data_IF_994219341346
#
_entry.id   IF_994219341346
#
_cell.length_a   1.000
_cell.length_b   1.000
_cell.length_c   1.000
_cell.angle_alpha   90.00
_cell.angle_beta   90.00
_cell.angle_gamma   90.00
#
_symmetry.space_group_name_H-M   'P 1'
#
loop_
_entity.id
_entity.type
_entity.pdbx_description
1 polymer ?
#
# COMPACT_ATOMS: atom_id res chain seq x y z
N UNK A 1 12.78 -25.85 -13.26
CA UNK A 1 13.16 -24.25 -13.02
C UNK A 1 11.79 -23.46 -12.58
N UNK A 2 11.33 -23.45 -11.53
CA UNK A 2 10.10 -22.74 -11.07
C UNK A 2 10.12 -21.39 -10.94
N UNK A 3 9.83 -20.48 -11.66
CA UNK A 3 9.96 -18.97 -11.04
C UNK A 3 8.84 -18.56 -10.05
N UNK A 4 9.26 -18.37 -9.04
CA UNK A 4 8.96 -17.09 -8.16
C UNK A 4 7.48 -15.94 -8.97
N UNK A 5 6.93 -16.56 -8.89
CA UNK A 5 5.45 -15.57 -9.41
C UNK A 5 5.63 -14.56 -7.66
N UNK A 6 5.90 -13.16 -8.59
CA UNK A 6 5.95 -12.40 -6.99
C UNK A 6 4.24 -11.57 -7.59
N UNK A 7 3.86 -12.30 -6.17
CA UNK A 7 2.95 -11.57 -5.11
C UNK A 7 2.78 -9.96 -5.76
N UNK A 8 2.18 -9.29 -6.57
CA UNK A 8 1.52 -8.05 -6.47
C UNK A 8 1.18 -7.60 -5.32
N UNK A 9 2.05 -7.26 -4.19
CA UNK A 9 1.53 -6.54 -2.89
C UNK A 9 0.37 -5.62 -3.46
N UNK A 10 -0.90 -5.71 -3.44
CA UNK A 10 -1.68 -4.19 -3.75
C UNK A 10 -1.65 -3.50 -1.86
N UNK A 11 -0.45 -3.00 -1.10
CA UNK A 11 -0.78 -2.57 -0.23
C UNK A 11 -0.67 -0.97 -0.37
N UNK A 12 -2.01 -0.38 -0.31
CA UNK A 12 -2.47 1.11 -0.22
C UNK A 12 -2.34 1.29 0.89
N UNK A 13 -0.94 2.11 1.52
CA UNK A 13 -0.68 2.68 2.92
C UNK A 13 -1.17 4.05 2.53
N UNK A 14 -1.92 4.02 3.84
CA UNK A 14 -2.43 5.54 4.06
C UNK A 14 -1.41 6.45 4.38
N UNK A 15 -1.60 8.04 4.35
CA UNK A 15 -1.03 8.81 5.32
C UNK A 15 -2.18 9.82 5.57
N UNK A 16 -1.39 9.85 6.84
CA UNK A 16 -2.18 10.60 8.03
C UNK A 16 -1.29 12.04 8.11
N UNK A 17 -2.28 13.26 8.44
CA UNK A 17 -1.69 14.45 8.54
C UNK A 17 -0.88 14.65 9.94
N UNK A 18 0.30 15.21 10.44
CA UNK A 18 0.87 15.25 11.11
C UNK A 18 0.47 16.93 12.26
N UNK A 19 0.32 16.37 13.79
CA UNK A 19 0.74 17.53 14.64
C UNK A 19 1.67 16.68 15.60
N UNK A 20 2.70 17.83 15.81
CA UNK A 20 4.07 17.29 16.70
C UNK A 20 3.61 16.46 18.04
N UNK A 21 4.49 15.48 17.91
CA UNK A 21 4.57 14.51 19.42
C UNK A 21 5.14 13.26 18.81
N UNK A 22 6.30 12.48 19.00
CA UNK A 22 7.25 11.20 18.48
C UNK A 22 7.51 10.85 17.85
N UNK A 23 8.47 10.14 17.43
CA UNK A 23 9.13 9.08 16.21
C UNK A 23 8.66 8.47 16.00
N UNK A 24 8.11 8.40 14.87
CA UNK A 24 7.01 7.02 14.40
C UNK A 24 7.87 5.78 14.92
N UNK A 25 7.52 4.77 15.72
CA UNK A 25 7.87 3.48 15.79
C UNK A 25 7.18 2.29 14.34
N UNK A 26 8.47 1.75 13.97
CA UNK A 26 8.23 0.86 13.27
C UNK A 26 7.69 -0.96 13.60
N UNK A 27 6.57 -1.62 13.19
CA UNK A 27 6.43 -2.69 13.62
C UNK A 27 7.29 -3.50 12.25
N UNK A 28 7.82 -4.62 12.67
CA UNK A 28 8.19 -5.72 11.40
C UNK A 28 8.43 -6.92 11.97
N UNK A 29 7.98 -8.02 11.15
CA UNK A 29 7.84 -9.30 11.30
C UNK A 29 9.42 -9.99 10.82
N UNK A 30 9.62 -11.13 11.62
CA UNK A 30 10.89 -11.89 11.14
C UNK A 30 9.92 -13.66 11.01
N UNK A 31 11.11 -14.63 10.97
CA UNK A 31 10.92 -15.63 11.77
C UNK A 31 10.82 -16.16 13.30
N UNK A 32 11.58 -15.18 13.83
CA UNK A 32 11.50 -14.89 15.17
C UNK A 32 10.62 -14.81 15.93
N UNK A 33 9.72 -13.94 15.04
CA UNK A 33 8.33 -13.16 15.77
C UNK A 33 8.20 -11.74 15.03
N UNK A 34 6.69 -11.01 15.72
CA UNK A 34 6.61 -9.76 15.39
C UNK A 34 7.79 -8.86 16.42
N UNK A 35 8.20 -7.83 16.23
CA UNK A 35 9.20 -6.69 16.92
C UNK A 35 8.43 -5.19 16.38
N UNK A 36 8.81 -4.02 17.57
CA UNK A 36 8.49 -2.75 17.78
C UNK A 36 9.99 -2.06 17.95
N UNK A 37 10.05 -1.44 17.03
CA UNK A 37 11.47 -1.05 16.89
C UNK A 37 11.17 1.08 17.13
N UNK A 38 11.86 1.49 18.07
CA UNK A 38 11.43 3.03 18.13
C UNK A 38 12.76 3.59 17.51
N UNK A 39 12.58 3.90 16.51
CA UNK A 39 13.04 5.05 14.63
C UNK A 39 14.09 5.72 15.52
N UNK A 40 15.54 5.34 15.09
CA UNK A 40 16.81 6.52 15.51
C UNK A 40 17.56 5.74 16.64
N UNK A 41 17.24 4.89 17.49
CA UNK A 41 18.07 4.38 18.93
C UNK A 41 17.74 3.13 19.61
N UNK A 42 16.34 2.90 19.42
CA UNK A 42 16.21 1.94 20.49
C UNK A 42 16.45 0.36 20.11
N UNK A 43 16.40 -0.10 21.58
CA UNK A 43 16.42 -2.37 20.74
C UNK A 43 15.03 -2.57 20.57
N UNK A 44 14.98 -3.60 19.37
CA UNK A 44 13.64 -3.84 19.06
C UNK A 44 13.34 -4.90 19.98
N UNK A 45 11.75 -4.26 20.30
CA UNK A 45 10.95 -5.11 21.66
C UNK A 45 10.00 -6.14 20.96
N UNK A 46 9.61 -7.34 21.33
CA UNK A 46 9.49 -7.87 21.35
C UNK A 46 7.78 -7.81 21.36
N UNK A 47 6.87 -7.98 20.26
CA UNK A 47 5.49 -7.98 20.05
C UNK A 47 4.77 -8.89 20.35
N UNK A 48 5.27 -10.23 19.72
CA UNK A 48 4.97 -11.11 19.36
C UNK A 48 5.87 -12.27 19.49
N UNK A 49 6.65 -12.98 20.23
CA UNK A 49 7.53 -14.18 20.16
C UNK A 49 7.08 -15.57 20.30
N UNK A 50 7.80 -16.22 19.14
CA UNK A 50 7.33 -17.97 19.44
C UNK A 50 7.13 -18.46 18.17
N UNK A 51 8.59 -19.91 17.90
CA UNK A 51 7.93 -20.93 16.85
C UNK A 51 8.73 -20.28 15.65
N UNK A 52 8.61 -20.71 14.52
CA UNK A 52 8.53 -20.50 12.99
C UNK A 52 7.52 -20.16 12.54
N UNK A 53 7.07 -19.20 13.08
CA UNK A 53 5.67 -18.36 12.39
C UNK A 53 5.58 -17.29 11.11
N UNK A 54 5.29 -17.90 10.19
CA UNK A 54 5.14 -16.59 8.37
C UNK A 54 4.03 -15.91 8.79
N UNK A 55 4.64 -14.48 9.01
CA UNK A 55 3.64 -13.05 8.92
C UNK A 55 3.84 -12.55 7.54
N UNK A 56 2.28 -12.75 7.30
CA UNK A 56 1.89 -12.27 5.90
C UNK A 56 1.28 -11.03 5.80
N UNK A 57 0.93 -10.14 6.95
CA UNK A 57 0.18 -8.98 6.81
C UNK A 57 0.22 -8.44 8.13
N UNK A 58 -0.06 -7.09 8.11
CA UNK A 58 -0.08 -6.36 9.41
C UNK A 58 -0.95 -5.31 9.58
N UNK A 59 -1.71 -4.89 10.34
CA UNK A 59 -2.33 -3.48 10.02
C UNK A 59 -2.80 -2.92 11.32
N UNK A 60 -1.96 -1.82 11.71
CA UNK A 60 -2.73 -0.72 13.04
C UNK A 60 -3.94 -0.23 12.72
N UNK A 61 -4.43 0.12 13.63
CA UNK A 61 -5.60 0.98 14.04
C UNK A 61 -4.67 2.45 13.73
N UNK A 62 -6.02 3.33 13.70
CA UNK A 62 -5.12 4.93 12.69
C UNK A 62 -4.92 5.78 14.44
N UNK A 63 -5.07 4.99 15.63
CA UNK A 63 -5.00 5.70 16.78
C UNK A 63 -3.22 5.13 17.42
N UNK A 64 -3.14 3.61 16.81
CA UNK A 64 -1.94 3.32 16.84
C UNK A 64 -2.16 2.15 18.32
N UNK A 65 -3.27 2.27 18.84
CA UNK A 65 -3.37 1.03 19.96
C UNK A 65 -3.67 -0.19 19.44
N UNK A 66 -4.04 -0.64 18.55
CA UNK A 66 -4.98 -2.14 18.33
C UNK A 66 -4.00 -2.51 16.94
N UNK A 67 -3.81 -3.55 17.03
CA UNK A 67 -2.57 -4.34 16.10
C UNK A 67 -3.36 -5.60 15.52
N UNK A 68 -3.65 -5.35 14.44
CA UNK A 68 -4.07 -6.78 13.59
C UNK A 68 -2.75 -7.62 12.74
N UNK A 69 -2.67 -8.96 12.93
CA UNK A 69 -2.03 -9.61 12.22
C UNK A 69 -1.96 -10.59 11.55
N UNK A 70 -1.79 -10.84 10.60
CA UNK A 70 -1.96 -12.22 9.33
C UNK A 70 -0.84 -13.12 9.73
N UNK A 71 -0.93 -14.23 10.66
CA UNK A 71 0.03 -15.92 10.61
C UNK A 71 -0.26 -16.96 9.93
N UNK A 72 0.75 -17.28 9.76
CA UNK A 72 0.11 -18.96 9.14
C UNK A 72 -0.35 -19.08 7.81
N UNK A 73 -0.96 -17.79 7.18
CA UNK A 73 -1.33 -17.43 5.37
C UNK A 73 -2.67 -17.58 5.77
N UNK A 74 -3.28 -17.63 7.13
CA UNK A 74 -5.21 -17.95 6.90
C UNK A 74 -5.31 -17.33 8.83
N UNK A 75 -4.38 -17.43 9.19
CA UNK A 75 -5.13 -16.83 10.78
C UNK A 75 -4.88 -15.37 11.22
N UNK A 76 -5.94 -14.80 11.34
CA UNK A 76 -5.93 -12.95 12.14
C UNK A 76 -5.87 -13.25 13.24
N UNK A 77 -4.89 -12.60 14.04
CA UNK A 77 -5.20 -12.28 15.40
C UNK A 77 -5.16 -11.01 15.57
N UNK A 78 -5.28 -10.43 16.57
CA UNK A 78 -5.77 -9.26 17.10
C UNK A 78 -5.08 -9.03 18.81
N UNK A 79 -4.24 -7.73 18.28
CA UNK A 79 -3.38 -7.48 19.59
C UNK A 79 -4.55 -6.18 20.31
N UNK A 80 -4.65 -5.90 21.46
CA UNK A 80 -5.35 -4.40 22.15
C UNK A 80 -4.61 -4.42 23.27
N UNK A 81 -4.52 -2.97 23.72
CA UNK A 81 -4.22 -2.64 25.70
C UNK A 81 -4.67 -3.32 26.54
N UNK A 82 -4.01 -3.87 27.28
CA UNK A 82 -4.23 -4.55 28.45
C UNK A 82 -4.75 -5.78 28.11
N UNK A 83 -4.45 -6.38 26.91
CA UNK A 83 -5.01 -7.95 26.83
C UNK A 83 -4.06 -8.81 27.32
N UNK A 84 -4.22 -10.23 27.57
CA UNK A 84 -3.54 -11.07 28.55
C UNK A 84 -2.25 -12.02 27.01
N UNK A 85 -3.04 -11.16 25.74
CA UNK A 85 -2.62 -11.95 24.90
C UNK A 85 -2.97 -11.72 23.57
N UNK A 86 -2.15 -11.96 22.25
CA UNK A 86 -2.97 -12.23 20.96
C UNK A 86 -4.52 -12.96 21.53
N UNK A 87 -5.30 -12.08 20.67
CA UNK A 87 -6.73 -12.90 20.32
C UNK A 87 -6.71 -13.43 18.67
N UNK A 88 -7.15 -15.24 18.82
CA UNK A 88 -7.20 -15.03 17.48
C UNK A 88 -8.75 -15.21 16.76
N UNK A 89 -8.95 -14.22 15.96
CA UNK A 89 -10.35 -13.51 15.47
C UNK A 89 -11.09 -13.93 14.18
N UNK A 90 -10.04 -14.81 13.53
CA UNK A 90 -10.52 -15.33 12.04
C UNK A 90 -9.43 -16.13 11.46
N UNK A 91 -10.19 -17.62 11.18
CA UNK A 91 -9.49 -18.34 10.75
C UNK A 91 -10.13 -18.74 8.90
N UNK A 92 -8.97 -18.65 8.05
CA UNK A 92 -9.39 -19.33 6.76
C UNK A 92 -9.97 -20.06 6.65
N UNK A 93 -10.63 -20.32 5.61
CA UNK A 93 -11.49 -21.67 5.03
C UNK A 93 -11.06 -22.22 3.85
N UNK A 94 -9.86 -20.98 3.37
CA UNK A 94 -9.41 -21.53 2.14
C UNK A 94 -8.94 -22.49 1.84
N UNK A 95 -8.44 -23.61 0.50
CA UNK A 95 -7.97 -25.02 0.33
C UNK A 95 -6.87 -24.52 0.00
N UNK A 96 -6.34 -23.37 -0.35
CA UNK A 96 -5.07 -22.99 -0.27
C UNK A 96 -4.80 -21.70 0.21
N UNK A 97 -3.55 -21.14 0.85
CA UNK A 97 -2.95 -19.89 1.02
C UNK A 97 -3.87 -18.93 0.94
N UNK A 98 -4.15 -18.36 1.44
CA UNK A 98 -5.31 -17.40 0.67
C UNK A 98 -4.25 -15.97 1.18
N UNK A 99 -4.84 -14.60 0.45
CA UNK A 99 -4.40 -13.18 0.95
C UNK A 99 -5.32 -12.58 1.41
N UNK A 100 -4.90 -11.98 2.39
CA UNK A 100 -5.86 -11.39 3.94
C UNK A 100 -5.35 -9.98 3.76
N UNK A 101 -5.97 -9.10 3.37
CA UNK A 101 -5.99 -7.14 3.24
C UNK A 101 -7.05 -7.30 4.70
N UNK A 102 -6.51 -6.55 5.42
CA UNK A 102 -6.83 -5.88 6.97
C UNK A 102 -6.65 -4.19 6.89
N UNK A 103 -7.82 -3.95 7.67
CA UNK A 103 -8.46 -2.35 7.49
C UNK A 103 -9.35 -2.10 8.99
N UNK A 104 -8.82 -1.34 10.14
CA UNK A 104 -9.51 -0.74 10.98
C UNK A 104 -10.38 0.55 10.09
N UNK A 105 -11.73 0.39 10.84
CA UNK A 105 -12.56 1.19 11.18
C UNK A 105 -12.16 2.46 12.24
N UNK A 106 -13.44 3.60 11.96
CA UNK A 106 -12.58 4.52 13.18
C UNK A 106 -13.46 4.13 14.20
N UNK A 107 -14.73 3.25 14.25
CA UNK A 107 -15.46 2.86 15.98
C UNK A 107 -14.80 1.76 16.26
N UNK A 108 -13.29 1.31 15.35
CA UNK A 108 -12.54 0.51 15.96
C UNK A 108 -13.08 -1.33 15.37
N UNK A 109 -14.11 -1.90 14.70
CA UNK A 109 -14.64 -2.53 13.57
C UNK A 109 -13.10 -2.73 13.05
N UNK A 110 -12.71 -4.20 12.78
CA UNK A 110 -11.68 -5.14 12.06
C UNK A 110 -12.23 -5.50 10.61
N UNK A 111 -12.02 -5.30 9.51
CA UNK A 111 -11.97 -5.58 8.45
C UNK A 111 -11.32 -6.35 7.86
N UNK A 112 -11.97 -7.66 7.45
CA UNK A 112 -11.09 -8.53 7.03
C UNK A 112 -11.34 -9.18 5.40
N UNK A 113 -10.44 -8.70 4.33
CA UNK A 113 -11.08 -9.18 3.03
C UNK A 113 -9.73 -10.37 2.97
N UNK A 114 -10.45 -11.63 2.38
CA UNK A 114 -10.11 -12.93 2.26
C UNK A 114 -10.15 -13.23 0.82
N UNK A 115 -8.93 -13.04 0.43
CA UNK A 115 -9.16 -14.25 -0.94
C UNK A 115 -8.60 -15.30 -1.30
N UNK A 116 -9.34 -16.26 -1.72
CA UNK A 116 -9.04 -17.58 -1.67
C UNK A 116 -8.49 -17.68 -3.64
N UNK A 117 -7.68 -18.03 -3.44
CA UNK A 117 -6.80 -18.39 -4.91
C UNK A 117 -7.87 -19.93 -5.68
N UNK A 118 -7.97 -19.64 -6.79
CA UNK A 118 -8.70 -20.74 -7.49
C UNK A 118 -7.68 -21.88 -7.53
N UNK A 119 -8.41 -23.23 -7.85
CA UNK A 119 -7.75 -24.50 -7.24
C UNK A 119 -7.19 -24.53 -9.11
N UNK A 120 -7.65 -24.54 -9.89
CA UNK A 120 -6.79 -25.03 -11.39
C UNK A 120 -6.58 -23.31 -11.78
N UNK A 121 -4.84 -23.33 -12.65
CA UNK A 121 -5.18 -21.76 -13.04
C UNK A 121 -6.18 -21.27 -14.00
N UNK A 122 -6.38 -19.87 -14.15
CA UNK A 122 -7.63 -19.68 -14.70
C UNK A 122 -8.86 -19.68 -14.13
N UNK A 123 -8.79 -20.65 -13.36
CA UNK A 123 -10.32 -20.60 -12.44
C UNK A 123 -11.03 -19.61 -11.60
N UNK A 124 -11.80 -18.91 -11.33
CA UNK A 124 -12.26 -17.89 -10.54
C UNK A 124 -12.33 -18.11 -8.80
N UNK A 125 -11.06 -17.73 -8.71
CA UNK A 125 -10.95 -17.30 -7.15
C UNK A 125 -12.34 -16.76 -6.15
N UNK A 126 -12.56 -16.60 -4.95
CA UNK A 126 -13.29 -16.48 -4.22
C UNK A 126 -12.94 -15.35 -3.38
N UNK A 127 -13.59 -14.10 -3.11
CA UNK A 127 -13.09 -13.14 -2.35
C UNK A 127 -14.25 -12.98 -1.32
N UNK A 128 -14.13 -12.94 -0.19
CA UNK A 128 -14.91 -12.73 1.16
C UNK A 128 -14.66 -11.40 1.98
N UNK A 129 -15.38 -10.51 2.35
CA UNK A 129 -15.43 -9.84 3.53
C UNK A 129 -15.86 -10.14 4.95
N UNK A 130 -15.42 -10.15 5.87
CA UNK A 130 -15.39 -10.07 7.18
C UNK A 130 -15.55 -8.86 8.40
N UNK A 131 -16.60 -8.40 8.88
CA UNK A 131 -15.62 -7.33 10.05
C UNK A 131 -15.81 -7.70 11.08
N UNK A 132 -14.96 -7.73 12.18
CA UNK A 132 -14.92 -8.32 13.32
C UNK A 132 -15.39 -7.40 14.34
N UNK A 133 -15.82 -6.90 15.05
CA UNK A 133 -16.45 -6.20 16.31
C UNK A 133 -15.04 -6.24 17.37
N UNK A 134 -15.40 -5.14 18.29
CA UNK A 134 -14.60 -4.99 19.36
C UNK A 134 -14.99 -5.84 20.20
N UNK A 135 -16.52 -6.28 20.45
CA UNK A 135 -16.73 -7.50 21.03
C UNK A 135 -17.18 -8.78 20.76
N UNK A 136 -16.30 -9.02 19.90
CA UNK A 136 -15.77 -10.00 19.17
C UNK A 136 -16.27 -10.75 18.34
N UNK A 137 -17.52 -10.03 17.80
CA UNK A 137 -18.65 -10.80 16.82
C UNK A 137 -18.00 -11.00 15.47
N UNK A 138 -17.80 -11.89 14.67
CA UNK A 138 -17.38 -12.03 13.29
C UNK A 138 -18.31 -12.18 12.20
N UNK A 139 -18.94 -11.24 11.51
CA UNK A 139 -19.90 -11.36 10.56
C UNK A 139 -19.17 -11.25 9.10
N UNK A 140 -19.80 -12.19 8.06
CA UNK A 140 -19.42 -12.05 6.61
C UNK A 140 -20.40 -11.12 6.46
N UNK A 141 -19.68 -10.02 5.05
CA UNK A 141 -20.63 -9.42 4.54
C UNK A 141 -20.87 -9.26 3.12
N UNK A 142 -21.79 -9.63 2.76
CA UNK A 142 -22.46 -9.50 1.31
C UNK A 142 -22.78 -8.82 0.49
N UNK A 143 -21.51 -8.81 0.10
CA UNK A 143 -21.11 -7.11 -0.82
C UNK A 143 -20.94 -7.50 -1.98
N UNK A 144 -20.59 -8.30 -2.61
CA UNK A 144 -19.92 -8.97 -4.02
C UNK A 144 -20.98 -9.11 -4.69
N UNK A 145 -21.57 -8.84 -6.17
CA UNK A 145 -22.09 -8.93 -6.98
C UNK A 145 -21.52 -11.10 -7.52
N UNK A 146 -22.84 -11.43 -7.73
CA UNK A 146 -22.15 -13.04 -8.07
C UNK A 146 -20.83 -13.58 -9.30
N UNK A 147 -21.05 -12.07 -10.21
CA UNK A 147 -19.78 -11.76 -10.73
C UNK A 147 -19.40 -10.68 -10.64
N UNK A 148 -17.48 -10.82 -10.07
CA UNK A 148 -16.66 -9.87 -9.71
C UNK A 148 -15.95 -9.67 -11.18
N UNK A 149 -15.25 -8.66 -12.05
CA UNK A 149 -14.19 -8.65 -13.05
C UNK A 149 -12.91 -8.11 -12.59
N UNK A 150 -13.08 -7.32 -11.06
CA UNK A 150 -11.88 -7.17 -10.29
C UNK A 150 -11.74 -7.78 -9.08
N UNK A 151 -10.69 -7.47 -8.42
CA UNK A 151 -10.72 -7.32 -7.13
C UNK A 151 -11.63 -6.67 -5.96
N UNK A 152 -11.41 -6.67 -4.93
CA UNK A 152 -12.23 -5.51 -3.68
C UNK A 152 -10.95 -4.82 -3.40
N UNK A 153 -10.68 -3.62 -3.52
CA UNK A 153 -10.16 -2.35 -2.92
C UNK A 153 -10.61 -1.68 -1.37
N UNK A 154 -10.58 -2.10 -0.83
CA UNK A 154 -10.74 -1.56 0.56
C UNK A 154 -10.15 0.22 0.22
N UNK A 155 -11.80 1.50 0.88
CA UNK A 155 -11.30 2.73 1.54
C UNK A 155 -9.96 2.67 1.98
N UNK A 156 -9.22 4.34 2.49
CA UNK A 156 -8.63 4.06 3.75
C UNK A 156 -9.15 3.90 5.13
N UNK A 157 -10.43 5.01 5.38
CA UNK A 157 -11.07 4.60 6.22
C UNK A 157 -11.52 3.43 6.47
N UNK A 158 -11.43 2.36 5.87
CA UNK A 158 -12.11 0.93 6.24
C UNK A 158 -13.52 1.11 5.53
N UNK A 159 -14.15 2.19 5.87
CA UNK A 159 -15.83 2.14 5.24
C UNK A 159 -16.33 1.56 4.30
N UNK A 160 -15.35 1.61 3.36
CA UNK A 160 -16.09 1.17 1.40
C UNK A 160 -15.13 0.68 1.63
N UNK A 161 -15.80 -0.47 0.23
CA UNK A 161 -14.89 -1.03 -1.21
C UNK A 161 -15.40 -0.66 -2.30
N UNK A 162 -14.67 -0.05 -3.33
CA UNK A 162 -14.62 -0.62 -4.27
C UNK A 162 -14.05 -1.09 -5.65
N UNK A 163 -14.95 -1.86 -6.79
CA UNK A 163 -14.95 -3.25 -7.32
C UNK A 163 -16.00 -2.89 -8.86
N UNK A 164 -15.09 -3.71 -10.01
CA UNK A 164 -15.53 -3.60 -10.88
C UNK A 164 -16.71 -4.99 -11.23
N UNK A 165 -18.30 -4.58 -11.62
CA UNK A 165 -19.18 -5.82 -11.86
C UNK A 165 -20.09 -5.20 -13.43
N UNK A 166 -19.89 -5.89 -14.31
CA UNK A 166 -20.56 -6.04 -15.02
C UNK A 166 -20.03 -4.35 -15.95
N UNK A 167 -19.14 -4.46 -16.51
CA UNK A 167 -17.79 -3.12 -16.72
C UNK A 167 -18.31 -2.06 -16.20
N UNK A 168 -18.82 -2.00 -15.10
CA UNK A 168 -18.98 -0.40 -14.38
C UNK A 168 -18.45 -0.82 -12.57
N UNK A 169 -17.87 0.11 -12.44
CA UNK A 169 -17.02 0.28 -11.26
C UNK A 169 -17.98 0.89 -10.33
N UNK A 170 -18.04 -0.12 -8.92
CA UNK A 170 -19.13 0.35 -7.77
C UNK A 170 -18.61 0.53 -6.75
N UNK A 171 -19.20 1.49 -5.55
CA UNK A 171 -18.87 1.93 -4.52
C UNK A 171 -19.94 0.54 -3.14
N UNK A 172 -19.33 0.33 -2.62
CA UNK A 172 -20.33 0.05 -1.16
C UNK A 172 -19.92 0.35 -0.10
N UNK A 173 -20.48 1.21 1.04
CA UNK A 173 -20.43 1.20 2.14
C UNK A 173 -20.33 -0.21 2.78
N UNK A 174 -19.35 -0.53 4.15
CA UNK A 174 -19.66 -1.65 4.68
C UNK A 174 -20.80 -1.55 6.17
N UNK A 175 -21.55 -1.00 6.18
CA UNK A 175 -23.01 -0.57 6.73
C UNK A 175 -24.26 -1.77 6.14
N UNK A 176 -23.83 -2.86 5.31
CA UNK A 176 -25.28 -3.42 4.69
C UNK A 176 -25.71 -2.21 3.83
N UNK A 177 -25.44 -0.90 3.65
CA UNK A 177 -26.37 -0.16 2.23
C UNK A 177 -25.74 -0.69 1.07
N UNK A 178 -27.05 -0.50 -0.10
CA UNK A 178 -26.68 -1.10 -1.56
C UNK A 178 -25.68 -0.34 -1.93
N UNK A 179 -24.35 -1.52 -2.65
CA UNK A 179 -23.80 -0.92 -3.62
C UNK A 179 -23.90 0.06 -4.38
N UNK A 180 -23.24 0.88 -5.06
CA UNK A 180 -23.91 2.36 -5.85
C UNK A 180 -22.99 2.53 -6.84
N UNK A 181 -23.31 2.44 -8.09
CA UNK A 181 -22.87 2.48 -9.09
C UNK A 181 -22.37 4.37 -9.56
N UNK A 182 -20.73 3.72 -9.70
CA UNK A 182 -19.98 5.38 -9.49
C UNK A 182 -19.86 5.34 -11.34
N UNK A 183 -19.77 4.97 -11.99
CA UNK A 183 -19.61 5.11 -13.60
C UNK A 183 -20.81 5.25 -14.27
N UNK A 184 -20.76 5.90 -15.07
CA UNK A 184 -22.20 6.17 -16.28
C UNK A 184 -22.42 5.20 -16.84
N UNK A 185 -21.26 4.82 -17.96
CA UNK A 185 -21.08 4.30 -19.19
C UNK A 185 -20.00 3.02 -18.72
N UNK A 186 -20.48 2.04 -19.62
CA UNK A 186 -20.01 0.65 -19.51
C UNK A 186 -18.37 0.96 -19.69
N UNK A 187 -17.34 0.70 -19.22
CA UNK A 187 -16.22 0.42 -19.43
C UNK A 187 -15.36 -0.75 -19.84
N UNK A 188 -14.00 -0.63 -19.94
CA UNK A 188 -13.36 -1.51 -20.32
C UNK A 188 -12.06 -1.67 -19.68
N UNK A 189 -11.81 -2.53 -18.09
CA UNK A 189 -10.60 -2.59 -16.87
C UNK A 189 -9.97 -3.48 -17.27
N UNK A 190 -9.48 -4.32 -18.10
CA UNK A 190 -8.76 -5.32 -18.53
C UNK A 190 -7.37 -5.89 -17.81
N UNK A 191 -7.15 -6.77 -17.46
CA UNK A 191 -5.82 -7.73 -17.73
C UNK A 191 -4.84 -6.62 -17.51
N UNK A 192 -4.28 -6.10 -16.27
CA UNK A 192 -2.96 -6.00 -15.73
C UNK A 192 -3.55 -6.09 -14.23
N UNK A 193 -4.74 -6.00 -13.61
CA UNK A 193 -5.00 -6.00 -12.15
C UNK A 193 -5.49 -4.24 -12.02
N UNK A 194 -6.11 -3.95 -12.77
CA UNK A 194 -6.60 -2.33 -12.62
C UNK A 194 -7.12 -1.58 -11.27
N UNK A 195 -5.58 -0.92 -10.32
CA UNK A 195 -5.78 -1.20 -9.49
C UNK A 195 -7.12 -0.19 -9.18
N UNK A 196 -8.22 0.04 -8.52
CA UNK A 196 -8.68 1.15 -8.23
C UNK A 196 -8.14 1.72 -7.02
N UNK A 197 -7.67 3.00 -6.93
CA UNK A 197 -6.64 3.91 -6.39
C UNK A 197 -7.67 4.86 -5.26
N UNK A 198 -8.31 4.70 -3.83
CA UNK A 198 -8.92 5.34 -3.71
C UNK A 198 -7.88 6.98 -2.82
N UNK A 199 -8.46 7.70 -3.46
CA UNK A 199 -7.63 8.98 -2.98
C UNK A 199 -7.66 8.71 -1.35
N UNK A 200 -6.74 9.90 -0.81
CA UNK A 200 -6.49 9.96 0.27
C UNK A 200 -7.62 9.95 1.90
N UNK A 201 -8.55 11.11 1.56
CA UNK A 201 -9.64 11.30 1.64
C UNK A 201 -10.77 10.21 1.93
N UNK A 202 -10.54 9.08 0.91
CA UNK A 202 -11.42 8.56 0.76
C UNK A 202 -12.86 9.06 -0.42
N UNK A 203 -12.85 10.04 -1.23
CA UNK A 203 -13.65 10.64 -1.83
C UNK A 203 -14.04 10.66 -3.60
N UNK A 204 -12.62 10.29 -3.78
CA UNK A 204 -12.55 10.13 -5.04
C UNK A 204 -11.71 8.44 -5.69
N UNK A 205 -11.57 7.62 -6.96
CA UNK A 205 -11.34 6.67 -7.09
C UNK A 205 -10.58 7.24 -8.46
N UNK A 206 -9.14 6.78 -8.30
CA UNK A 206 -7.96 7.04 -10.43
C UNK A 206 -8.47 5.50 -10.32
N UNK A 207 -8.34 5.03 -11.26
CA UNK A 207 -8.12 3.73 -12.44
C UNK A 207 -7.94 3.92 -14.08
N UNK A 208 -7.69 2.78 -14.34
CA UNK A 208 -7.26 2.86 -16.03
C UNK A 208 -8.15 1.99 -16.41
N UNK A 209 -8.87 2.61 -17.18
CA UNK A 209 -10.11 2.39 -18.35
C UNK A 209 -8.97 1.92 -19.93
N UNK A 210 -9.30 1.31 -20.19
CA UNK A 210 -9.14 0.98 -21.68
C UNK A 210 -9.09 -0.69 -22.08
N UNK A 211 -8.59 -1.13 -23.17
CA UNK A 211 -8.21 -2.60 -23.81
C UNK A 211 -6.62 -2.69 -23.23
N UNK A 212 -5.98 -3.38 -22.27
CA UNK A 212 -4.28 -3.63 -22.11
C UNK A 212 -3.54 -4.07 -23.44
N UNK A 213 -2.56 -3.25 -23.69
CA UNK A 213 -2.18 -2.55 -23.19
C UNK A 213 -2.46 -1.21 -22.70
N UNK A 214 -3.60 -0.59 -24.15
CA UNK A 214 -3.68 0.26 -24.22
C UNK A 214 -4.65 1.27 -23.21
N UNK A 215 -4.30 1.84 -22.43
CA UNK A 215 -5.43 2.50 -21.11
C UNK A 215 -5.44 3.79 -21.07
N UNK A 216 -6.18 4.45 -20.42
CA UNK A 216 -5.85 6.05 -19.88
C UNK A 216 -6.11 5.59 -18.61
N UNK A 217 -5.64 6.90 -17.55
CA UNK A 217 -5.65 7.03 -16.19
C UNK A 217 -6.88 7.81 -16.28
N UNK A 218 -8.15 7.88 -15.09
CA UNK A 218 -9.05 8.53 -14.95
C UNK A 218 -9.41 9.07 -14.05
N UNK A 219 -10.12 9.84 -13.25
CA UNK A 219 -10.19 10.18 -11.53
C UNK A 219 -12.05 10.08 -11.72
N UNK A 220 -12.89 9.36 -10.76
CA UNK A 220 -14.26 9.95 -10.43
C UNK A 220 -14.80 9.94 -9.22
N UNK A 221 -15.31 11.46 -8.59
CA UNK A 221 -16.02 10.93 -7.11
C UNK A 221 -16.44 9.91 -6.68
N UNK A 222 -16.43 9.45 -5.56
CA UNK A 222 -17.35 8.68 -5.04
C UNK A 222 -18.65 8.47 -5.51
N UNK A 223 -19.27 9.71 -5.61
CA UNK A 223 -20.53 10.09 -6.20
C UNK A 223 -21.13 9.97 -7.77
N UNK A 224 -19.91 9.27 -8.28
CA UNK A 224 -19.77 9.47 -10.26
C UNK A 224 -20.09 10.93 -10.75
N UNK A 225 -20.29 12.17 -10.13
CA UNK A 225 -19.70 13.12 -10.46
C UNK A 225 -17.98 13.44 -10.64
N UNK A 226 -17.48 14.77 -11.23
CA UNK A 226 -16.34 14.43 -11.82
C UNK A 226 -15.53 14.21 -12.30
N UNK A 227 -16.08 13.11 -13.39
CA UNK A 227 -15.12 12.32 -13.87
C UNK A 227 -14.10 12.74 -15.11
N UNK A 228 -12.84 12.73 -14.60
CA UNK A 228 -12.33 13.12 -15.82
C UNK A 228 -10.90 12.21 -16.39
N UNK A 229 -10.76 12.21 -17.65
CA UNK A 229 -9.61 11.31 -18.05
C UNK A 229 -8.33 12.28 -17.60
N UNK A 230 -7.04 11.99 -17.19
CA UNK A 230 -6.29 12.96 -16.92
C UNK A 230 -4.99 12.13 -17.83
N UNK A 231 -5.02 11.28 -18.64
CA UNK A 231 -3.96 11.15 -19.60
C UNK A 231 -4.99 10.83 -21.08
N UNK A 232 -5.40 11.92 -21.51
CA UNK A 232 -6.46 11.95 -22.98
C UNK A 232 -5.52 11.56 -24.18
N UNK A 233 -4.25 12.03 -23.95
CA UNK A 233 -2.97 11.90 -24.95
C UNK A 233 -2.62 10.31 -25.04
N UNK A 234 -2.80 9.45 -23.99
CA UNK A 234 -2.41 8.34 -23.58
C UNK A 234 -2.39 7.14 -24.81
N UNK A 235 -1.81 6.76 -26.26
CA UNK A 235 -1.76 5.71 -26.05
C UNK A 235 -0.49 4.70 -25.25
N UNK A 236 -0.65 5.04 -24.49
CA UNK A 236 0.94 4.32 -23.78
C UNK A 236 0.55 2.95 -23.47
N UNK A 237 1.41 1.90 -23.63
CA UNK A 237 1.03 0.72 -23.34
C UNK A 237 1.79 0.03 -21.24
N UNK A 238 0.59 0.87 -20.95
CA UNK A 238 0.87 0.52 -19.22
C UNK A 238 0.75 -1.03 -19.19
N UNK A 239 2.25 -1.13 -18.49
CA UNK A 239 2.03 -2.71 -18.50
C UNK A 239 2.65 -2.54 -16.88
N UNK A 240 2.08 -1.78 -15.80
CA UNK A 240 2.70 -1.20 -14.43
C UNK A 240 1.38 -0.67 -14.20
N UNK A 241 0.62 -1.08 -13.37
CA UNK A 241 -0.73 -0.48 -13.46
C UNK A 241 -1.12 0.41 -11.77
N UNK A 242 0.23 0.31 -11.10
CA UNK A 242 0.25 0.86 -9.88
C UNK A 242 0.27 2.33 -10.20
N UNK A 243 -1.23 3.37 -9.38
CA UNK A 243 -0.63 4.52 -8.73
C UNK A 243 -0.96 4.96 -7.54
N UNK A 244 -0.34 5.97 -7.78
CA UNK A 244 0.22 6.70 -6.10
C UNK A 244 -0.65 7.82 -6.10
N UNK A 245 -1.30 8.17 -5.27
CA UNK A 245 -2.01 9.79 -4.79
C UNK A 245 -1.05 10.32 -3.72
N UNK A 246 -0.65 11.92 -4.08
CA UNK A 246 0.00 12.23 -3.49
C UNK A 246 -0.60 12.32 -1.60
N UNK A 247 -0.75 12.18 -0.57
CA UNK A 247 -1.33 12.75 0.64
C UNK A 247 -2.69 13.72 0.50
N UNK A 248 -1.72 14.70 -0.18
CA UNK A 248 -2.83 16.02 0.17
C UNK A 248 -3.70 16.04 -1.21
N UNK A 249 -4.01 14.65 -1.82
CA UNK A 249 -4.96 14.28 -3.04
C UNK A 249 -4.77 15.16 -4.00
N UNK A 250 -3.82 16.35 -4.40
CA UNK A 250 -3.52 17.18 -5.77
C UNK A 250 -3.09 16.43 -6.88
N UNK A 251 -1.90 15.61 -6.92
CA UNK A 251 -1.59 14.83 -7.60
C UNK A 251 -1.62 13.54 -7.96
N UNK A 252 -0.84 12.52 -8.39
CA UNK A 252 -0.82 10.81 -9.08
C UNK A 252 0.51 10.81 -9.62
N UNK A 253 1.40 10.10 -8.76
CA UNK A 253 2.58 9.39 -9.91
C UNK A 253 2.18 8.26 -9.98
N UNK A 254 3.18 7.74 -11.44
CA UNK A 254 2.80 6.96 -12.12
C UNK A 254 3.85 6.57 -13.09
N UNK A 255 3.65 5.08 -13.60
CA UNK A 255 4.80 4.87 -14.11
C UNK A 255 4.11 4.91 -15.68
N UNK A 256 5.15 5.86 -16.40
CA UNK A 256 4.69 5.88 -17.52
C UNK A 256 5.77 4.79 -18.57
N UNK A 257 5.60 4.37 -19.73
CA UNK A 257 6.66 3.49 -20.46
C UNK A 257 7.18 4.37 -21.48
N UNK A 258 8.17 4.27 -21.92
CA UNK A 258 8.97 5.09 -22.96
C UNK A 258 9.33 4.27 -24.18
N UNK A 259 9.32 4.52 -25.12
CA UNK A 259 9.25 4.16 -26.48
C UNK A 259 8.51 2.45 -26.21
N UNK A 260 7.69 2.03 -26.15
CA UNK A 260 7.17 0.79 -26.12
C UNK A 260 6.65 0.45 -27.85
N UNK A 261 6.83 -0.70 -28.09
CA UNK A 261 7.04 -1.84 -27.31
C UNK A 261 8.78 -2.22 -27.00
N UNK A 262 9.33 -1.47 -27.50
CA UNK A 262 10.86 -1.46 -27.94
C UNK A 262 11.53 -1.58 -26.87
N UNK A 263 11.25 -0.71 -25.64
CA UNK A 263 12.08 -0.86 -24.36
C UNK A 263 11.05 -1.00 -23.42
N UNK A 264 11.91 -1.92 -22.34
CA UNK A 264 11.04 -1.70 -20.94
C UNK A 264 11.27 -0.78 -19.80
N UNK A 265 12.17 0.46 -20.17
CA UNK A 265 12.35 1.34 -19.54
C UNK A 265 10.82 2.13 -19.24
N UNK A 266 10.81 3.18 -18.07
CA UNK A 266 9.24 3.65 -18.04
C UNK A 266 10.56 5.29 -17.50
N UNK A 267 9.52 5.83 -17.52
CA UNK A 267 9.67 7.30 -16.83
C UNK A 267 8.84 7.52 -15.36
N UNK A 268 8.96 8.43 -14.29
CA UNK A 268 7.95 8.62 -13.36
C UNK A 268 7.57 9.86 -13.86
N UNK A 269 5.72 10.01 -13.95
CA UNK A 269 5.57 10.68 -14.30
C UNK A 269 4.17 11.40 -13.31
N UNK A 270 4.16 12.61 -13.19
CA UNK A 270 3.63 13.32 -12.19
C UNK A 270 2.06 13.88 -13.30
N UNK A 271 0.38 13.70 -12.66
CA UNK A 271 -0.21 14.48 -13.09
C UNK A 271 -1.19 15.00 -12.12
N UNK A 272 -1.44 16.07 -12.23
CA UNK A 272 -2.22 17.03 -11.54
C UNK A 272 -3.77 16.54 -11.63
N UNK A 273 -4.42 16.27 -10.86
CA UNK A 273 -5.71 16.00 -10.28
C UNK A 273 -7.00 16.48 -10.88
N UNK A 274 -7.18 18.15 -10.74
CA UNK A 274 -7.69 18.81 -11.48
C UNK A 274 -7.52 19.51 -12.68
N UNK A 275 -5.96 19.59 -13.14
CA UNK A 275 -5.68 20.20 -14.40
C UNK A 275 -5.63 19.26 -15.36
N UNK A 276 -5.17 18.27 -15.11
CA UNK A 276 -4.56 17.17 -16.00
C UNK A 276 -3.53 17.12 -16.74
N UNK A 277 -2.55 18.47 -15.98
CA UNK A 277 -1.45 18.81 -16.55
C UNK A 277 -0.41 17.56 -16.00
N UNK A 278 0.40 17.02 -16.84
CA UNK A 278 1.53 15.69 -17.02
C UNK A 278 2.78 16.49 -17.10
N UNK A 279 3.36 15.95 -15.88
CA UNK A 279 5.16 16.53 -15.87
C UNK A 279 5.64 14.97 -15.70
N UNK A 280 6.82 14.95 -16.57
CA UNK A 280 8.17 13.82 -16.42
C UNK A 280 9.02 14.26 -15.28
N UNK A 281 8.93 13.62 -14.64
CA UNK A 281 9.93 13.86 -13.47
C UNK A 281 11.56 12.84 -13.57
N UNK A 282 11.24 12.15 -14.65
CA UNK A 282 12.57 11.31 -14.86
C UNK A 282 13.33 11.08 -16.04
N UNK A 283 14.49 10.57 -15.92
CA UNK A 283 14.71 10.30 -17.17
C UNK A 283 14.40 8.70 -17.97
N UNK A 284 14.15 8.13 -18.50
CA UNK A 284 13.93 7.09 -19.20
C UNK A 284 14.94 5.89 -18.29
N UNK A 285 14.48 4.90 -17.49
CA UNK A 285 15.27 3.93 -16.65
C UNK A 285 14.55 3.17 -15.65
N UNK A 286 14.80 2.23 -15.03
CA UNK A 286 14.31 1.28 -14.13
C UNK A 286 14.01 1.99 -13.01
N UNK A 287 13.00 2.05 -12.50
CA UNK A 287 12.05 2.45 -11.30
C UNK A 287 11.39 1.58 -10.30
N UNK A 288 11.68 1.37 -9.11
CA UNK A 288 11.39 0.69 -8.30
C UNK A 288 10.97 1.49 -6.85
N UNK A 289 10.22 0.34 -6.14
CA UNK A 289 10.18 1.23 -4.67
C UNK A 289 9.70 2.60 -4.51
N UNK A 290 9.07 2.97 -5.12
CA UNK A 290 8.32 4.53 -5.28
C UNK A 290 7.22 5.13 -4.18
N UNK A 291 7.40 5.81 -3.19
CA UNK A 291 6.87 6.45 -2.08
C UNK A 291 6.62 7.78 -2.18
N UNK A 292 5.21 8.16 -1.84
CA UNK A 292 5.55 10.21 -0.91
C UNK A 292 5.41 9.75 0.14
N UNK A 293 6.32 10.87 0.27
CA UNK A 293 6.80 11.82 1.67
C UNK A 293 5.12 12.50 1.93
N UNK A 294 5.17 12.29 3.24
CA UNK A 294 3.71 12.86 3.95
C UNK A 294 3.33 14.35 3.52
N UNK A 295 4.67 15.16 3.44
CA UNK A 295 4.16 16.30 2.88
C UNK A 295 3.68 16.92 1.38
N UNK A 296 3.89 15.97 0.76
CA UNK A 296 3.26 15.64 -0.70
C UNK A 296 4.35 16.78 -1.43
N UNK A 297 5.57 16.87 -1.20
CA UNK A 297 6.54 17.51 -2.03
C UNK A 297 7.77 16.86 -2.16
N UNK A 298 7.59 15.76 -1.54
CA UNK A 298 8.60 14.76 -1.73
C UNK A 298 8.39 13.34 -2.28
N UNK A 299 9.47 12.67 -3.31
CA UNK A 299 9.41 11.62 -3.50
C UNK A 299 10.42 10.32 -2.87
N UNK A 300 10.25 9.13 -2.74
CA UNK A 300 11.53 7.97 -3.12
C UNK A 300 11.13 7.29 -3.56
N UNK A 301 12.37 6.86 -4.40
CA UNK A 301 12.27 5.87 -5.71
C UNK A 301 13.59 5.41 -5.70
N UNK A 302 14.11 3.84 -6.02
CA UNK A 302 15.01 3.33 -6.60
C UNK A 302 15.26 3.35 -8.07
N UNK A 303 16.59 3.79 -8.05
CA UNK A 303 17.06 4.30 -9.28
C UNK A 303 18.60 3.32 -10.14
N UNK A 304 17.79 2.49 -11.23
CA UNK A 304 19.29 2.37 -11.33
C UNK A 304 19.80 1.95 -13.08
N UNK A 305 21.21 1.90 -13.60
CA UNK A 305 21.36 1.97 -14.99
C UNK A 305 20.76 0.03 -15.38
N UNK A 306 20.38 -0.95 -14.98
CA UNK A 306 19.98 -2.29 -14.83
C UNK A 306 19.03 -2.64 -13.97
N UNK A 307 17.76 -3.15 -13.89
CA UNK A 307 16.56 -3.78 -13.40
C UNK A 307 17.14 -4.64 -11.83
N UNK A 308 17.05 -4.34 -10.79
CA UNK A 308 17.14 -5.53 -9.97
C UNK A 308 19.06 -4.52 -8.99
N UNK A 309 19.02 -3.76 -9.42
CA UNK A 309 21.12 -3.11 -8.75
C UNK A 309 20.61 -1.11 -9.12
N UNK A 310 19.86 -1.27 -8.34
CA UNK A 310 19.41 0.42 -7.52
C UNK A 310 20.33 1.20 -6.75
N UNK A 311 20.33 2.51 -6.32
CA UNK A 311 20.41 3.53 -5.86
C UNK A 311 18.97 4.28 -5.20
N UNK A 312 18.79 4.14 -3.87
CA UNK A 312 17.30 5.41 -3.60
C UNK A 312 17.63 6.25 -3.37
N UNK A 313 16.77 7.06 -3.86
CA UNK A 313 16.70 8.87 -4.21
C UNK A 313 15.49 9.16 -3.27
N UNK A 314 15.94 9.83 -2.59
CA UNK A 314 15.00 11.17 -2.28
C UNK A 314 14.75 12.08 -3.68
N UNK A 315 13.80 12.79 -4.07
CA UNK A 315 13.05 13.60 -5.48
C UNK A 315 12.27 14.70 -4.46
N UNK A 316 13.07 16.04 -4.29
CA UNK A 316 12.36 17.07 -4.31
C UNK A 316 11.27 17.45 -5.31
N UNK A 317 10.15 17.57 -5.35
CA UNK A 317 9.41 18.46 -6.53
C UNK A 317 9.04 19.70 -7.00
N UNK A 318 9.85 20.21 -6.19
CA UNK A 318 9.58 21.85 -6.11
C UNK A 318 10.89 22.11 -7.09
N UNK A 319 12.30 21.53 -7.08
CA UNK A 319 13.35 21.82 -7.82
C UNK A 319 13.76 20.81 -8.42
N UNK A 320 13.26 19.54 -8.31
CA UNK A 320 13.86 18.38 -9.07
C UNK A 320 15.05 17.89 -8.92
N UNK A 321 15.17 17.94 -7.43
CA UNK A 321 16.42 17.64 -7.14
C UNK A 321 16.53 16.26 -6.73
N UNK A 322 17.72 15.94 -7.24
CA UNK A 322 17.65 14.08 -6.41
C UNK A 322 18.92 14.07 -5.52
N UNK A 323 18.84 13.48 -4.44
CA UNK A 323 19.25 13.34 -2.91
C UNK A 323 19.94 11.70 -2.87
N UNK A 324 20.54 11.30 -3.38
CA UNK A 324 21.06 9.70 -2.75
C UNK A 324 21.08 9.61 -1.58
N UNK A 325 20.24 8.46 -1.32
CA UNK A 325 20.08 7.95 0.14
C UNK A 325 21.12 6.55 0.39
N UNK A 326 21.26 6.15 -0.23
CA UNK A 326 22.52 4.61 -0.57
C UNK A 326 23.72 5.42 -0.96
N UNK A 327 24.80 5.06 -0.45
CA UNK A 327 26.02 5.15 -0.39
C UNK A 327 26.49 4.18 -1.59
N UNK A 328 25.92 3.49 -2.03
CA UNK A 328 26.07 2.49 -3.16
C UNK A 328 25.08 1.62 -3.67
N UNK A 329 25.02 1.47 -4.86
CA UNK A 329 23.32 0.60 -5.46
C UNK A 329 23.81 -0.56 -4.47
N UNK A 330 22.44 -0.98 -4.21
CA UNK A 330 21.65 -2.39 -3.30
C UNK A 330 20.75 -3.00 -4.56
N UNK A 331 20.86 -4.57 -4.13
CA UNK A 331 20.56 -5.04 -4.88
C UNK A 331 18.89 -5.40 -4.67
N UNK A 332 17.60 -5.87 -5.62
CA UNK A 332 16.71 -6.08 -5.38
C UNK A 332 15.65 -4.97 -4.04
N UNK A 333 15.56 -3.55 -4.95
CA UNK A 333 14.97 -2.85 -3.98
C UNK A 333 13.43 -2.52 -4.35
N UNK A 334 12.65 -3.25 -3.31
CA UNK A 334 10.97 -3.52 -3.46
C UNK A 334 10.08 -2.45 -3.16
N UNK A 335 10.33 -2.16 -1.73
CA UNK A 335 9.13 -1.61 -0.72
C UNK A 335 10.24 -0.53 0.09
N UNK A 336 9.41 1.11 -0.15
CA UNK A 336 9.57 1.57 0.68
C UNK A 336 8.72 2.75 1.09
N UNK A 337 8.96 3.32 2.41
CA UNK A 337 7.94 3.73 3.11
C UNK A 337 8.70 4.80 3.96
N UNK A 338 7.92 5.97 3.89
CA UNK A 338 8.57 7.19 4.54
C UNK A 338 7.39 7.36 6.03
N UNK A 339 8.16 7.34 7.25
CA UNK A 339 7.59 7.44 8.32
C UNK A 339 6.57 8.52 8.06
N UNK A 340 5.33 8.30 9.02
CA UNK A 340 4.18 9.22 9.08
C UNK A 340 4.77 11.24 9.78
N UNK A 341 5.85 10.47 10.06
CA UNK A 341 6.70 12.35 10.57
C UNK A 341 7.26 12.73 9.40
N UNK A 342 7.30 11.98 8.75
CA UNK A 342 8.43 12.51 7.78
C UNK A 342 9.81 12.70 7.99
N UNK A 343 10.37 12.13 9.29
CA UNK A 343 11.87 12.25 9.45
C UNK A 343 12.66 11.29 9.01
N UNK A 344 11.68 9.92 8.59
CA UNK A 344 12.60 8.90 8.14
C UNK A 344 11.96 7.74 6.72
N UNK A 345 13.02 7.22 6.34
CA UNK A 345 12.46 6.42 5.69
C UNK A 345 12.93 4.43 5.59
N UNK A 346 12.10 3.70 5.65
CA UNK A 346 12.38 2.21 5.50
C UNK A 346 12.13 1.77 4.73
N UNK A 347 12.64 1.24 3.74
CA UNK A 347 13.11 0.12 2.84
C UNK A 347 13.83 -0.91 2.64
N UNK A 348 12.91 -2.53 2.11
CA UNK A 348 13.73 -3.69 1.77
C UNK A 348 14.84 -3.60 0.63
N UNK A 349 15.49 -4.19 1.11
CA UNK A 349 16.75 -4.78 -0.37
C UNK A 349 18.08 -5.54 0.11
N UNK A 350 18.07 -6.49 -1.03
CA UNK A 350 19.91 -7.08 -0.95
C UNK A 350 20.43 -6.63 -0.78
N UNK A 351 21.50 -6.24 0.18
CA UNK A 351 23.16 -5.63 0.46
C UNK A 351 23.88 -6.22 -1.01
N UNK A 352 24.51 -6.16 -1.68
CA UNK A 352 25.19 -5.60 -2.88
C UNK A 352 26.41 -6.95 -3.28
N UNK A 353 27.04 -7.53 -1.74
CA UNK A 353 27.55 -8.66 -1.70
C UNK A 353 26.83 -10.02 -1.20
N UNK A 354 25.49 -10.22 -1.00
CA UNK A 354 24.51 -11.25 -0.42
C UNK A 354 24.05 -11.80 -2.17
N UNK A 355 25.13 -13.01 -2.35
CA UNK A 355 24.48 -14.28 -3.08
C UNK A 355 23.19 -14.92 -2.90
N UNK A 356 22.75 -14.59 -1.61
CA UNK A 356 21.55 -15.52 -1.00
C UNK A 356 20.17 -14.86 -1.51
N UNK A 357 20.54 -13.61 -1.78
CA UNK A 357 19.35 -12.55 -2.19
C UNK A 357 18.59 -12.16 -1.11
N UNK A 358 19.03 -12.07 0.32
CA UNK A 358 17.88 -12.03 1.45
C UNK A 358 17.58 -10.28 1.16
N UNK A 359 16.70 -10.34 1.86
CA UNK A 359 15.84 -9.09 2.02
C UNK A 359 15.97 -8.15 3.26
N UNK A 360 16.47 -7.56 3.22
CA UNK A 360 17.05 -6.89 4.86
C UNK A 360 16.19 -5.51 4.59
N UNK A 361 15.99 -5.33 5.84
CA UNK A 361 15.20 -3.78 6.09
C UNK A 361 16.32 -3.05 6.83
N UNK A 362 16.16 -1.85 6.37
CA UNK A 362 16.83 -0.46 6.01
C UNK A 362 15.89 0.77 6.51
N UNK A 363 16.81 1.28 7.46
CA UNK A 363 16.44 2.94 7.85
C UNK A 363 17.00 4.05 6.76
N UNK A 364 16.87 4.86 7.18
CA UNK A 364 17.87 6.15 6.82
C UNK A 364 17.04 7.65 6.40
N UNK A 365 17.52 8.45 7.20
CA UNK A 365 17.48 10.33 7.06
C UNK A 365 17.16 10.93 5.74
N UNK A 366 15.87 11.54 5.17
CA UNK A 366 15.81 11.70 3.94
C UNK A 366 16.62 12.91 3.65
N UNK A 367 17.91 13.05 3.96
CA UNK A 367 19.17 13.58 3.86
C UNK A 367 20.05 12.66 3.38
N UNK A 368 19.74 11.38 3.56
CA UNK A 368 20.83 10.45 3.19
C UNK A 368 21.26 9.85 4.32
N UNK A 369 21.71 10.63 5.68
CA UNK A 369 22.53 10.53 7.29
C UNK A 369 21.67 9.21 7.79
N UNK A 370 22.42 8.70 8.58
CA UNK A 370 22.14 7.05 9.29
C UNK A 370 21.56 6.24 8.82
N UNK A 371 22.24 6.02 7.32
CA UNK A 371 21.50 4.45 6.84
C UNK A 371 22.14 3.79 7.68
N UNK A 372 21.10 2.78 8.03
CA UNK A 372 21.10 1.25 9.10
C UNK A 372 20.15 0.11 8.74
N UNK A 373 20.96 -1.26 8.66
CA UNK A 373 20.15 -1.86 8.59
C UNK A 373 19.42 -2.22 9.98
N UNK A 374 18.60 -2.57 9.64
CA UNK A 374 17.30 -3.24 11.05
C UNK A 374 17.41 -4.55 11.41
N UNK A 375 17.55 -5.11 10.30
CA UNK A 375 17.59 -6.75 10.43
C UNK A 375 18.60 -7.23 9.70
N UNK A 376 19.57 -8.47 9.61
CA UNK A 376 20.55 -9.22 9.28
C UNK A 376 20.32 -10.01 8.07
N UNK A 377 21.37 -10.38 7.15
CA UNK A 377 20.92 -11.17 6.13
C UNK A 377 20.62 -12.62 6.34
N UNK A 378 20.31 -13.35 7.84
CA UNK A 378 19.83 -14.27 7.94
C UNK A 378 18.77 -14.48 8.33
N UNK A 379 17.98 -13.07 8.68
CA UNK A 379 16.93 -12.82 8.94
C UNK A 379 15.83 -12.25 7.82
N UNK A 380 14.56 -13.29 7.19
CA UNK A 380 14.43 -13.06 6.34
C UNK A 380 13.00 -11.73 6.70
N UNK A 381 12.75 -11.01 6.42
CA UNK A 381 11.54 -9.91 6.71
C UNK A 381 10.63 -9.96 5.85
N UNK A 382 9.48 -9.87 6.86
CA UNK A 382 8.15 -10.00 6.26
C UNK A 382 7.19 -9.04 5.94
N UNK A 383 6.49 -8.64 6.29
CA UNK A 383 5.78 -6.39 6.10
C UNK A 383 6.29 -6.13 7.26
N UNK A 384 6.64 -4.50 7.00
CA UNK A 384 7.04 -4.13 7.62
C UNK A 384 5.77 -2.80 7.73
N UNK A 385 5.65 -2.00 9.13
CA UNK A 385 4.61 -0.85 9.27
C UNK A 385 5.15 0.56 10.04
N UNK A 386 4.94 1.66 9.65
CA UNK A 386 4.89 2.64 10.61
C UNK A 386 3.55 2.52 11.66
N UNK A 387 3.28 2.52 12.86
CA UNK A 387 3.03 3.46 13.77
C UNK A 387 2.09 4.29 13.59
N UNK A 388 0.86 4.17 12.97
CA UNK A 388 0.59 5.57 13.43
C UNK A 388 0.52 6.69 14.40
N UNK A 389 1.21 7.67 14.20
CA UNK A 389 0.97 8.08 15.85
C UNK A 389 -0.45 9.26 16.30
N UNK A 390 -0.84 9.05 17.24
CA UNK A 390 -2.34 9.71 17.66
C UNK A 390 -2.52 11.18 17.60
N UNK A 391 -3.51 11.77 17.09
CA UNK A 391 -2.97 13.36 17.05
C UNK A 391 -3.18 13.71 18.68
N UNK A 392 -2.44 14.68 18.34
CA UNK A 392 -2.15 15.36 20.15
C UNK A 392 -4.07 15.92 20.28
N UNK A 393 -4.45 15.98 20.90
CA UNK A 393 -5.89 16.71 21.67
C UNK A 393 -5.38 17.88 21.12
N UNK A 394 -6.59 18.65 20.32
CA UNK A 394 -5.96 20.34 20.26
C UNK A 394 -6.48 20.61 21.30
N UNK A 395 -5.84 21.18 22.38
CA UNK A 395 -5.48 21.91 23.87
C UNK A 395 -6.05 23.34 23.16
N UNK A 396 -7.40 23.73 23.45
CA UNK A 396 -8.26 25.06 23.63
C UNK A 396 -8.58 25.44 22.49
N UNK A 397 -9.90 25.33 22.54
CA UNK A 397 -11.19 26.71 22.25
C UNK A 397 -11.87 26.52 23.70
N UNK A 398 -11.17 27.31 24.70
CA UNK A 398 -11.33 27.55 25.39
C UNK A 398 -12.59 28.92 25.07
N UNK A 399 -14.12 28.25 25.28
CA UNK A 399 -14.87 28.78 25.36
C UNK A 399 -15.01 30.15 26.16
N UNK A 400 -14.85 31.71 25.78
CA UNK A 400 -14.89 32.53 26.51
C UNK A 400 -16.32 32.71 26.51
N UNK A 401 -16.91 33.38 27.77
CA UNK A 401 -17.82 33.29 28.24
C UNK A 401 -18.85 33.53 28.40
#
# INVERSE_FOLDING_TARGET
MIKPSVAVLTTGLMTFAVAAGHAADLSFATPEGLFRLEIGGGDRQPLLTGGDRAFNNLAWSSDGQRLAVVQNYGEVYRLEPGSDGPELVFTSDCQRPPTLDLAWQSDGDLVILQRCPAFTAGGPGQVRLFLNTPAGALTPLDISPETLESDLFLAPDGSQVAYVTGQHIFVAALDGSRPRRVTQTPGTYGAAGSPLAWSPDGTRLAFYEGSYPFQRLNVVGIDGGDRRVLTPAADFQIYRSRVLWSPDGRYIAFYQPFNPPFSNQEVIALVNVNTAETQVLTRPGFYDALSWAPNSQQLVLASGPQAGQQTVFRLDLVDQKFTALTSQPLQNVLESQWSPTGDWIAFTATPPDDSMGTQVLYQVRPDGTDLTSLTSTDEYVYPFVWIPAPLAPIQGVTEAP
#
